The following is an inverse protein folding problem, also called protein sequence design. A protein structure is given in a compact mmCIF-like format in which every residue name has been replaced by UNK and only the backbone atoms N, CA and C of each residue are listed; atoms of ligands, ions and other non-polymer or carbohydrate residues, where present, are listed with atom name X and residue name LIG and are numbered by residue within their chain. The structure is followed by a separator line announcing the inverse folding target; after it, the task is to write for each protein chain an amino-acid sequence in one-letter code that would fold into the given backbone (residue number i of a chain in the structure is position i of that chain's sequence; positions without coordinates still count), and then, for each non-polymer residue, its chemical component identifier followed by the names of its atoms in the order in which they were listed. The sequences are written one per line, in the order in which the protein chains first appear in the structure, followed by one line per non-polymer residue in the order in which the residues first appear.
data_IF_846805534388
#
_entry.id   IF_846805534388
#
_cell.length_a   1.000
_cell.length_b   1.000
_cell.length_c   1.000
_cell.angle_alpha   90.00
_cell.angle_beta   90.00
_cell.angle_gamma   90.00
#
_symmetry.space_group_name_H-M   'P 1'
#
loop_
_entity.id
_entity.type
_entity.pdbx_description
1 polymer ?
#
# COMPACT_ATOMS: atom_id res chain seq x y z
N UNK A 1 -48.59 -44.95 21.00
CA UNK A 1 -49.31 -45.51 19.61
C UNK A 1 -50.90 -44.85 19.35
N UNK A 2 -51.13 -44.02 18.19
CA UNK A 2 -50.16 -43.14 17.73
C UNK A 2 -49.85 -42.02 18.72
N UNK A 3 -49.84 -40.60 18.63
CA UNK A 3 -49.95 -39.52 17.75
C UNK A 3 -49.71 -38.57 18.32
N UNK A 4 -49.21 -37.77 17.35
CA UNK A 4 -49.09 -36.13 17.31
C UNK A 4 -49.21 -35.16 15.95
N UNK A 5 -50.00 -33.74 15.96
CA UNK A 5 -50.10 -33.06 14.99
C UNK A 5 -49.39 -32.03 15.16
N UNK A 6 -48.21 -31.74 14.55
CA UNK A 6 -47.98 -30.54 13.97
C UNK A 6 -48.26 -28.98 14.03
N UNK A 7 -47.16 -28.25 14.66
CA UNK A 7 -47.52 -27.21 14.56
C UNK A 7 -47.53 -26.13 13.12
N UNK A 8 -48.88 -25.31 12.82
CA UNK A 8 -48.87 -24.38 11.39
C UNK A 8 -48.65 -23.18 11.70
N UNK A 9 -47.60 -22.58 10.88
CA UNK A 9 -47.34 -21.31 11.01
C UNK A 9 -48.35 -20.15 10.51
N UNK A 10 -48.79 -19.30 11.34
CA UNK A 10 -49.45 -17.89 11.11
C UNK A 10 -48.35 -16.71 10.42
N UNK A 11 -48.28 -16.62 9.43
CA UNK A 11 -46.94 -15.40 8.31
C UNK A 11 -47.84 -14.50 8.86
N UNK A 12 -46.87 -13.71 9.84
CA UNK A 12 -46.91 -12.10 10.25
C UNK A 12 -47.45 -11.13 9.22
N UNK A 13 -48.42 -10.46 8.47
CA UNK A 13 -48.68 -9.47 7.67
C UNK A 13 -47.91 -8.00 8.62
N UNK A 14 -46.84 -7.09 7.63
CA UNK A 14 -46.36 -5.82 8.10
C UNK A 14 -47.49 -4.82 7.78
N UNK A 15 -47.80 -3.97 9.05
CA UNK A 15 -48.57 -3.04 8.99
C UNK A 15 -48.16 -2.39 8.27
N UNK A 16 -48.70 -1.27 7.14
CA UNK A 16 -48.04 0.13 6.54
C UNK A 16 -47.69 1.72 7.82
N UNK A 17 -46.92 2.44 7.64
CA UNK A 17 -46.73 3.43 8.63
C UNK A 17 -47.51 4.45 7.81
N UNK A 18 -48.59 5.32 8.45
CA UNK A 18 -49.12 6.30 8.17
C UNK A 18 -48.72 7.22 8.23
N UNK A 19 -48.23 8.18 7.08
CA UNK A 19 -47.94 9.49 7.48
C UNK A 19 -48.29 10.56 7.86
N UNK A 20 -47.52 11.20 9.35
CA UNK A 20 -48.44 12.59 9.76
C UNK A 20 -47.30 13.73 9.49
N UNK A 21 -47.71 14.62 8.45
CA UNK A 21 -46.91 15.85 7.94
C UNK A 21 -46.56 16.72 9.13
N UNK A 22 -45.72 17.91 9.40
CA UNK A 22 -45.67 18.87 10.20
C UNK A 22 -44.37 19.89 9.44
N UNK A 23 -44.57 20.91 10.11
CA UNK A 23 -43.81 21.79 9.09
C UNK A 23 -42.58 22.26 9.34
N UNK A 24 -41.69 22.51 8.10
CA UNK A 24 -40.67 22.76 8.04
C UNK A 24 -40.41 24.69 8.33
N UNK A 25 -39.70 24.63 9.42
CA UNK A 25 -38.86 25.79 9.68
C UNK A 25 -37.99 25.94 10.98
N UNK A 26 -36.50 25.22 10.51
CA UNK A 26 -35.58 25.41 12.20
C UNK A 26 -34.00 25.85 10.40
N UNK A 27 -33.57 26.58 10.74
CA UNK A 27 -32.33 27.03 9.98
C UNK A 27 -31.12 26.62 10.73
N UNK A 28 -30.60 25.25 10.16
CA UNK A 28 -29.40 25.13 10.53
C UNK A 28 -27.93 25.86 10.01
N UNK A 29 -27.06 26.71 10.48
CA UNK A 29 -26.51 27.26 9.06
C UNK A 29 -25.32 25.86 8.90
N UNK A 30 -25.49 26.14 7.72
CA UNK A 30 -24.03 25.06 6.95
C UNK A 30 -22.69 25.81 6.96
N UNK A 31 -22.13 24.82 8.03
CA UNK A 31 -20.75 25.30 7.74
C UNK A 31 -20.18 24.67 6.71
N UNK A 32 -19.84 25.14 5.32
CA UNK A 32 -19.44 24.87 4.11
C UNK A 32 -17.62 23.87 4.41
N UNK A 33 -18.17 23.03 4.93
CA UNK A 33 -16.92 22.01 5.40
C UNK A 33 -16.78 21.54 3.62
N UNK A 34 -15.57 22.48 3.11
CA UNK A 34 -15.38 22.22 1.59
C UNK A 34 -14.31 20.71 1.41
N UNK A 35 -14.67 19.31 1.80
CA UNK A 35 -14.04 18.48 1.11
C UNK A 35 -13.70 18.46 0.17
N UNK A 36 -12.04 18.56 0.10
CA UNK A 36 -11.48 18.91 -1.57
C UNK A 36 -11.13 17.36 -1.53
N UNK A 37 -12.44 17.07 -2.64
CA UNK A 37 -11.97 15.54 -3.29
C UNK A 37 -10.91 16.10 -3.58
N UNK A 38 -9.51 14.66 -3.41
CA UNK A 38 -7.94 14.73 -4.35
C UNK A 38 -9.03 14.34 -5.68
N UNK A 39 -8.96 15.06 -6.51
CA UNK A 39 -9.64 14.43 -8.25
C UNK A 39 -8.21 13.45 -8.58
N UNK A 40 -8.71 12.06 -7.90
CA UNK A 40 -7.99 11.14 -9.11
C UNK A 40 -7.40 11.07 -10.31
N UNK A 41 -6.36 11.65 -10.58
CA UNK A 41 -5.89 11.61 -11.91
C UNK A 41 -6.21 10.16 -12.65
N UNK A 42 -6.89 9.61 -12.47
CA UNK A 42 -7.15 8.04 -13.69
C UNK A 42 -6.71 9.00 -14.47
N UNK A 43 -5.79 8.06 -15.30
CA UNK A 43 -4.99 8.38 -16.67
C UNK A 43 -5.61 7.68 -17.54
N UNK A 44 -6.70 7.93 -18.18
CA UNK A 44 -7.13 7.03 -19.53
C UNK A 44 -6.11 7.06 -20.01
N UNK A 45 -5.04 5.76 -20.49
CA UNK A 45 -4.80 5.89 -22.16
C UNK A 45 -5.50 6.30 -23.19
N UNK A 46 -5.64 7.03 -24.23
CA UNK A 46 -6.37 7.04 -24.85
C UNK A 46 -6.35 5.88 -25.48
N UNK A 47 -7.54 5.82 -26.20
CA UNK A 47 -7.32 4.32 -27.38
C UNK A 47 -5.97 4.31 -28.19
N UNK A 48 -5.23 3.25 -28.02
CA UNK A 48 -4.06 3.16 -29.21
C UNK A 48 -4.57 3.59 -30.42
N UNK A 49 -4.47 4.65 -31.11
CA UNK A 49 -4.65 4.75 -32.75
C UNK A 49 -4.45 3.48 -32.87
N UNK A 50 -4.81 2.79 -34.03
CA UNK A 50 -4.55 1.84 -35.02
C UNK A 50 -3.77 2.35 -36.16
N UNK A 51 -2.33 3.31 -35.98
CA UNK A 51 -1.54 4.07 -36.80
C UNK A 51 -0.62 2.78 -37.20
N UNK A 52 -0.85 2.04 -37.65
CA UNK A 52 0.15 0.89 -38.46
C UNK A 52 1.18 0.40 -37.46
N UNK A 53 2.74 -0.44 -37.90
CA UNK A 53 3.51 -0.80 -37.53
C UNK A 53 3.92 0.27 -36.90
N UNK A 54 4.35 0.45 -35.38
CA UNK A 54 4.96 1.50 -34.75
C UNK A 54 6.24 1.41 -35.11
N UNK A 55 7.40 1.80 -36.14
CA UNK A 55 8.35 2.02 -36.34
C UNK A 55 9.72 2.51 -35.69
N UNK A 56 10.21 1.77 -34.75
CA UNK A 56 11.28 2.39 -33.93
C UNK A 56 12.79 2.78 -34.66
N UNK A 57 12.52 4.08 -35.41
CA UNK A 57 13.54 4.50 -36.73
C UNK A 57 14.74 4.61 -35.87
N UNK A 58 15.16 5.00 -34.27
CA UNK A 58 16.13 4.64 -33.80
C UNK A 58 16.80 3.77 -33.20
N UNK A 59 16.69 2.69 -33.70
CA UNK A 59 17.19 1.65 -33.31
C UNK A 59 19.03 1.52 -34.22
N UNK A 60 19.84 1.02 -33.84
CA UNK A 60 21.13 0.67 -34.23
C UNK A 60 20.90 -0.21 -35.41
N UNK A 61 21.94 -0.01 -36.53
CA UNK A 61 22.13 -1.07 -37.52
C UNK A 61 23.11 -1.92 -37.68
N UNK A 62 24.47 -1.50 -36.76
CA UNK A 62 25.72 -2.22 -36.41
C UNK A 62 25.12 -3.23 -35.77
N UNK A 63 26.20 -4.48 -35.96
CA UNK A 63 26.33 -5.71 -35.39
C UNK A 63 26.28 -5.75 -34.18
N UNK A 64 27.28 -5.31 -33.85
CA UNK A 64 27.36 -5.05 -32.22
C UNK A 64 27.34 -3.14 -31.98
N UNK A 65 25.78 -2.90 -31.66
CA UNK A 65 25.76 -1.62 -30.92
C UNK A 65 26.11 -0.86 -29.60
N UNK A 66 26.38 -0.03 -29.88
CA UNK A 66 26.79 0.48 -27.95
C UNK A 66 25.56 1.22 -27.41
N UNK A 67 26.14 1.39 -25.77
CA UNK A 67 24.33 1.49 -24.56
C UNK A 67 24.31 2.55 -25.56
N UNK A 68 25.36 3.65 -25.85
CA UNK A 68 25.00 4.44 -26.38
C UNK A 68 23.55 4.87 -27.56
N UNK A 69 24.04 3.86 -28.91
CA UNK A 69 23.95 3.89 -29.48
C UNK A 69 21.95 3.60 -29.18
N UNK A 70 22.05 2.05 -28.74
CA UNK A 70 20.68 1.29 -28.13
C UNK A 70 20.06 2.65 -27.15
N UNK A 71 20.19 3.23 -26.68
CA UNK A 71 19.05 4.09 -25.98
C UNK A 71 19.09 5.97 -26.69
N UNK A 72 20.01 6.03 -28.10
CA UNK A 72 20.42 6.61 -28.95
C UNK A 72 20.59 8.32 -28.29
N UNK A 73 21.98 8.15 -27.61
CA UNK A 73 21.97 9.49 -26.74
C UNK A 73 23.08 9.74 -26.86
N UNK A 74 24.12 10.72 -27.53
CA UNK A 74 25.20 11.22 -28.03
C UNK A 74 26.19 11.09 -27.21
N UNK A 75 27.86 10.43 -26.98
CA UNK A 75 28.62 10.82 -25.85
C UNK A 75 28.58 12.03 -25.03
N UNK A 76 28.74 13.36 -26.04
CA UNK A 76 28.93 14.23 -25.82
C UNK A 76 27.55 15.38 -24.88
N UNK A 77 26.80 14.54 -25.01
CA UNK A 77 25.10 15.12 -25.19
C UNK A 77 25.03 14.36 -23.34
N UNK A 78 25.34 13.78 -22.77
CA UNK A 78 24.90 12.90 -21.58
C UNK A 78 24.79 13.55 -20.51
N UNK A 79 23.32 14.02 -20.64
CA UNK A 79 22.53 14.23 -18.90
C UNK A 79 22.18 12.71 -17.88
N UNK A 80 21.78 12.83 -16.96
CA UNK A 80 21.48 11.94 -16.36
C UNK A 80 19.80 11.84 -16.27
N UNK A 81 19.17 12.98 -16.48
CA UNK A 81 17.75 13.12 -16.74
C UNK A 81 17.08 12.45 -18.34
N UNK A 82 17.93 13.26 -18.90
CA UNK A 82 17.76 12.64 -20.84
C UNK A 82 18.01 11.01 -20.73
N UNK A 83 19.26 10.19 -20.46
CA UNK A 83 18.93 9.06 -19.99
C UNK A 83 17.92 8.58 -19.78
N UNK A 84 17.39 8.67 -18.30
CA UNK A 84 16.02 8.06 -17.59
C UNK A 84 14.60 8.62 -18.74
N UNK A 85 14.83 9.78 -19.19
CA UNK A 85 13.83 10.29 -20.37
C UNK A 85 13.57 9.01 -21.51
N UNK A 86 14.63 8.86 -22.01
CA UNK A 86 15.13 7.72 -23.07
C UNK A 86 14.78 6.20 -22.70
N UNK A 87 15.40 5.97 -21.84
CA UNK A 87 15.23 4.73 -21.50
C UNK A 87 13.45 4.71 -21.17
N UNK A 88 13.24 5.62 -20.54
CA UNK A 88 11.08 5.62 -20.65
C UNK A 88 10.45 5.54 -22.40
N UNK A 89 11.07 6.01 -23.07
CA UNK A 89 10.43 5.61 -24.04
C UNK A 89 10.77 4.94 -24.94
N UNK A 90 11.75 4.40 -24.83
CA UNK A 90 11.96 2.98 -25.56
C UNK A 90 11.40 1.95 -24.61
N UNK A 91 11.68 1.87 -23.31
CA UNK A 91 11.09 0.52 -22.78
C UNK A 91 9.50 0.54 -22.68
N UNK A 92 8.32 1.75 -23.03
CA UNK A 92 7.35 1.54 -23.50
C UNK A 92 6.97 0.80 -24.77
N UNK A 93 7.79 1.48 -25.73
CA UNK A 93 7.72 0.34 -26.97
C UNK A 93 7.69 -1.13 -26.76
N UNK A 94 9.12 -1.81 -26.03
CA UNK A 94 9.72 -2.99 -26.08
C UNK A 94 9.46 -3.73 -24.83
N UNK A 95 8.36 -3.14 -23.93
CA UNK A 95 8.28 -4.05 -22.50
C UNK A 95 6.93 -4.95 -23.00
N UNK A 96 6.86 -6.27 -22.36
CA UNK A 96 6.53 -7.41 -23.25
C UNK A 96 4.77 -7.10 -23.12
N UNK A 97 4.18 -6.71 -21.88
CA UNK A 97 2.60 -6.44 -21.80
C UNK A 97 2.30 -5.42 -22.85
N UNK A 98 3.11 -4.25 -23.04
CA UNK A 98 2.38 -3.95 -24.71
C UNK A 98 3.04 -4.52 -26.10
N UNK A 99 4.37 -5.25 -26.06
CA UNK A 99 4.82 -5.31 -27.29
C UNK A 99 3.66 -6.55 -27.90
N UNK A 100 3.14 -7.58 -27.20
CA UNK A 100 2.08 -8.70 -27.18
C UNK A 100 1.22 -8.24 -28.02
N UNK A 101 0.47 -6.74 -27.74
CA UNK A 101 -0.43 -5.70 -28.55
C UNK A 101 0.32 -5.00 -29.56
N UNK A 102 1.58 -4.74 -29.60
CA UNK A 102 2.07 -4.12 -30.77
C UNK A 102 3.12 -4.65 -32.07
N UNK A 103 1.85 -4.23 -33.09
CA UNK A 103 3.22 -4.52 -34.19
C UNK A 103 4.48 -4.02 -34.54
N UNK A 104 5.52 -3.99 -33.82
CA UNK A 104 6.43 -3.38 -33.96
C UNK A 104 7.31 -3.89 -35.41
N UNK A 105 7.77 -3.50 -36.22
CA UNK A 105 8.52 -3.44 -37.32
C UNK A 105 10.01 -3.08 -37.08
N UNK A 106 10.96 -3.90 -37.75
CA UNK A 106 12.31 -3.79 -37.59
C UNK A 106 12.32 -2.79 -39.02
N UNK A 107 13.61 -2.20 -38.66
CA UNK A 107 14.24 -1.00 -39.54
C UNK A 107 14.43 -1.54 -41.36
N UNK A 108 14.08 -2.80 -41.63
CA UNK A 108 13.45 -3.69 -42.94
C UNK A 108 12.01 -4.00 -43.36
N UNK A 109 11.35 -3.34 -42.48
CA UNK A 109 9.79 -3.40 -42.56
C UNK A 109 9.41 -4.90 -41.86
N UNK A 110 10.18 -5.77 -41.72
CA UNK A 110 9.45 -7.12 -41.44
C UNK A 110 9.40 -6.95 -39.97
N UNK A 111 7.98 -7.37 -39.79
CA UNK A 111 7.49 -7.64 -38.65
C UNK A 111 8.50 -8.44 -37.36
N UNK A 112 8.40 -7.96 -36.03
CA UNK A 112 9.43 -8.16 -34.91
C UNK A 112 8.55 -9.83 -34.44
N UNK A 113 9.34 -10.89 -34.63
CA UNK A 113 8.52 -11.64 -33.51
C UNK A 113 9.48 -11.19 -32.32
N UNK A 114 8.07 -11.50 -30.97
CA UNK A 114 7.95 -11.35 -29.65
C UNK A 114 9.73 -11.76 -28.87
N UNK A 115 10.12 -12.83 -28.81
CA UNK A 115 11.57 -13.10 -28.83
C UNK A 115 12.49 -12.18 -29.20
N UNK A 116 12.59 -11.34 -30.07
CA UNK A 116 12.82 -10.13 -30.84
C UNK A 116 12.49 -8.83 -29.98
N UNK A 117 11.54 -8.89 -29.81
CA UNK A 117 11.37 -7.57 -28.95
C UNK A 117 12.14 -7.55 -27.43
N UNK A 118 11.70 -8.85 -26.90
CA UNK A 118 12.45 -9.67 -25.56
C UNK A 118 13.89 -9.13 -25.65
N UNK A 119 14.91 -9.45 -26.62
CA UNK A 119 16.47 -9.58 -26.65
C UNK A 119 16.45 -8.02 -26.81
N UNK A 120 15.56 -6.73 -27.43
CA UNK A 120 16.13 -5.71 -27.64
C UNK A 120 15.49 -4.93 -26.05
N UNK A 121 14.77 -5.81 -25.27
CA UNK A 121 14.31 -4.66 -24.19
C UNK A 121 15.20 -4.74 -23.34
N UNK A 122 16.22 -6.04 -23.35
CA UNK A 122 16.91 -6.94 -22.38
C UNK A 122 18.28 -5.96 -22.65
N UNK A 123 18.87 -6.01 -23.78
CA UNK A 123 19.44 -5.07 -24.10
C UNK A 123 19.32 -3.02 -24.04
N UNK A 124 18.31 -2.72 -23.90
CA UNK A 124 17.81 -1.65 -23.43
C UNK A 124 18.09 -1.37 -21.37
N UNK A 125 17.77 -2.68 -21.21
CA UNK A 125 18.08 -2.87 -19.88
C UNK A 125 19.35 -2.38 -19.24
N UNK A 126 20.02 -3.30 -20.05
CA UNK A 126 21.79 -3.85 -19.41
C UNK A 126 22.15 -2.33 -20.04
N UNK A 127 21.58 -1.51 -21.21
CA UNK A 127 22.41 -0.56 -21.59
C UNK A 127 22.50 0.70 -20.49
N UNK A 128 20.98 0.60 -19.99
CA UNK A 128 20.42 1.95 -18.87
C UNK A 128 21.20 1.64 -17.78
N UNK A 129 21.45 0.39 -17.00
CA UNK A 129 21.95 0.15 -15.65
C UNK A 129 23.60 0.43 -15.88
N UNK A 130 24.24 0.51 -16.82
CA UNK A 130 25.37 0.45 -17.24
C UNK A 130 25.89 2.00 -17.22
N UNK A 131 25.29 3.19 -18.10
CA UNK A 131 25.28 4.19 -17.74
C UNK A 131 25.03 4.85 -17.07
N UNK A 132 23.93 4.42 -16.29
CA UNK A 132 23.31 5.07 -14.83
C UNK A 132 24.30 4.96 -13.65
N UNK A 133 25.24 4.10 -13.33
CA UNK A 133 26.19 4.04 -12.42
C UNK A 133 27.54 5.27 -13.14
N UNK A 134 27.99 5.86 -12.28
CA UNK A 134 29.25 6.65 -13.31
C UNK A 134 30.43 6.24 -12.89
N UNK A 135 30.90 5.03 -12.01
CA UNK A 135 32.13 3.91 -12.04
C UNK A 135 31.18 3.42 -13.12
N UNK A 136 30.75 2.40 -13.37
CA UNK A 136 30.84 1.60 -14.56
C UNK A 136 30.71 2.70 -15.87
N UNK A 137 29.61 3.55 -16.11
CA UNK A 137 30.41 4.34 -17.54
C UNK A 137 31.59 4.73 -17.59
N UNK A 138 32.18 5.52 -16.41
CA UNK A 138 33.88 5.78 -16.59
C UNK A 138 34.73 4.47 -17.38
N UNK A 139 34.55 3.21 -16.74
CA UNK A 139 35.32 1.78 -17.01
C UNK A 139 34.59 1.41 -18.56
N UNK A 140 33.59 1.68 -18.91
CA UNK A 140 32.95 1.92 -20.04
C UNK A 140 33.72 3.06 -21.52
N UNK A 141 33.73 3.72 -20.71
CA UNK A 141 34.01 5.13 -21.56
C UNK A 141 35.42 4.79 -21.86
N UNK A 142 36.42 4.37 -20.80
CA UNK A 142 37.99 4.12 -20.94
C UNK A 142 38.45 3.00 -21.60
N UNK A 143 37.65 1.70 -21.39
CA UNK A 143 38.10 0.83 -21.40
C UNK A 143 37.04 -0.56 -22.57
N UNK A 144 35.67 0.26 -22.78
CA UNK A 144 34.91 -0.86 -23.20
C UNK A 144 34.66 -2.24 -22.57
N UNK A 145 34.68 -2.36 -21.25
CA UNK A 145 34.28 -3.23 -20.27
C UNK A 145 32.96 -3.55 -20.05
N UNK A 146 32.22 -4.49 -19.86
CA UNK A 146 30.83 -4.68 -19.32
C UNK A 146 29.08 -4.52 -20.06
N UNK A 147 30.40 -4.39 -21.60
CA UNK A 147 29.04 -4.20 -22.70
C UNK A 147 29.04 -5.16 -23.62
N UNK A 148 27.78 -6.07 -23.62
CA UNK A 148 27.68 -7.29 -24.52
C UNK A 148 28.52 -8.35 -23.71
N UNK A 149 28.08 -9.36 -24.17
CA UNK A 149 28.33 -10.92 -23.56
C UNK A 149 29.92 -11.80 -24.05
N UNK A 150 30.60 -10.75 -24.61
CA UNK A 150 31.82 -11.04 -25.36
C UNK A 150 33.08 -10.88 -24.79
N UNK A 151 34.00 -11.50 -24.50
CA UNK A 151 34.91 -11.23 -23.64
C UNK A 151 36.55 -11.25 -24.31
N UNK A 152 36.40 -11.05 -25.65
CA UNK A 152 37.31 -10.90 -26.33
C UNK A 152 37.63 -9.21 -26.32
N UNK A 153 36.45 -8.58 -26.12
CA UNK A 153 36.84 -7.15 -25.89
C UNK A 153 38.22 -6.36 -24.82
N UNK A 154 38.11 -7.51 -23.18
CA UNK A 154 39.36 -7.20 -23.05
C UNK A 154 40.48 -7.74 -23.73
N UNK A 155 40.54 -8.30 -25.16
CA UNK A 155 41.57 -8.09 -25.80
C UNK A 155 42.09 -7.26 -27.46
N UNK A 156 41.03 -6.75 -27.82
CA UNK A 156 40.63 -6.08 -28.90
C UNK A 156 41.78 -4.33 -29.17
N UNK A 157 41.84 -3.90 -27.61
CA UNK A 157 42.62 -2.90 -26.71
C UNK A 157 43.71 -2.57 -27.39
N UNK A 158 44.72 -3.02 -27.33
CA UNK A 158 45.59 -3.30 -28.49
C UNK A 158 47.10 -2.67 -26.75
N UNK A 159 46.49 -2.83 -25.64
CA UNK A 159 47.39 -2.58 -24.09
C UNK A 159 47.50 -4.55 -23.98
N UNK A 160 48.65 -5.03 -24.16
CA UNK A 160 49.09 -5.80 -23.26
C UNK A 160 49.04 -5.83 -22.03
N UNK A 161 48.10 -6.65 -21.07
CA UNK A 161 48.09 -6.43 -19.51
C UNK A 161 49.77 -6.31 -19.12
N UNK A 162 50.52 -5.98 -19.20
CA UNK A 162 52.04 -5.73 -18.88
C UNK A 162 52.18 -5.68 -17.11
N UNK A 163 51.49 -6.89 -16.79
CA UNK A 163 51.54 -7.41 -14.85
C UNK A 163 50.61 -6.11 -14.09
N UNK A 164 50.09 -6.69 -13.19
CA UNK A 164 48.87 -6.25 -12.26
C UNK A 164 47.55 -5.58 -12.57
N UNK A 165 46.75 -6.12 -13.24
CA UNK A 165 45.01 -6.03 -12.64
C UNK A 165 44.37 -7.07 -12.88
N UNK A 166 45.06 -8.19 -12.31
CA UNK A 166 44.21 -9.15 -11.87
C UNK A 166 42.95 -9.15 -10.72
N UNK A 167 43.47 -8.25 -9.78
CA UNK A 167 42.26 -7.92 -8.56
C UNK A 167 41.35 -7.38 -9.06
N UNK A 168 40.85 -6.66 -10.06
CA UNK A 168 39.63 -6.07 -10.84
C UNK A 168 38.90 -7.01 -11.97
N UNK A 169 39.58 -8.01 -12.42
CA UNK A 169 39.14 -8.60 -13.30
C UNK A 169 38.39 -9.73 -12.22
N UNK A 170 38.92 -10.08 -11.33
CA UNK A 170 37.95 -11.09 -10.37
C UNK A 170 36.70 -10.95 -9.61
N UNK A 171 36.96 -8.96 -9.68
CA UNK A 171 35.72 -8.47 -8.87
C UNK A 171 34.40 -8.16 -9.92
N UNK A 172 34.37 -8.04 -11.34
CA UNK A 172 33.63 -8.11 -12.01
C UNK A 172 32.59 -9.33 -11.81
N UNK A 173 33.40 -10.22 -11.46
CA UNK A 173 32.85 -11.75 -12.23
C UNK A 173 31.88 -12.21 -10.69
N UNK A 174 31.99 -11.55 -9.46
CA UNK A 174 31.94 -11.75 -7.83
C UNK A 174 30.58 -10.98 -7.96
N UNK A 175 30.52 -10.24 -8.80
CA UNK A 175 29.13 -8.98 -8.92
C UNK A 175 28.27 -9.43 -9.29
N UNK A 176 27.93 -10.70 -10.19
CA UNK A 176 27.17 -11.20 -11.18
C UNK A 176 25.96 -11.81 -10.01
N UNK A 177 26.30 -12.21 -8.59
CA UNK A 177 25.87 -13.06 -7.26
C UNK A 177 24.81 -11.44 -6.78
N UNK A 178 25.71 -10.82 -6.72
CA UNK A 178 24.94 -9.52 -6.06
C UNK A 178 23.90 -8.32 -7.18
N UNK A 179 23.86 -8.40 -8.22
CA UNK A 179 23.28 -7.84 -9.31
C UNK A 179 21.99 -9.07 -9.56
N UNK A 180 22.18 -10.07 -9.17
CA UNK A 180 21.26 -10.65 -9.85
C UNK A 180 19.70 -10.72 -9.05
N UNK A 181 18.91 -9.96 -10.06
CA UNK A 181 17.32 -9.81 -9.74
C UNK A 181 16.44 -10.33 -10.37
N UNK A 182 16.84 -11.61 -11.23
CA UNK A 182 16.01 -12.15 -12.16
C UNK A 182 16.01 -13.71 -11.22
N UNK A 183 14.84 -14.29 -11.72
CA UNK A 183 14.42 -16.02 -11.89
C UNK A 183 15.58 -16.78 -12.71
N UNK A 184 15.56 -16.13 -13.54
CA UNK A 184 16.53 -16.26 -14.76
C UNK A 184 18.22 -15.75 -14.59
N UNK A 185 18.54 -15.01 -13.57
CA UNK A 185 19.75 -14.87 -13.28
C UNK A 185 20.31 -15.65 -12.42
N UNK A 186 19.39 -16.35 -11.46
CA UNK A 186 19.09 -17.56 -10.52
C UNK A 186 19.17 -18.84 -11.08
N UNK A 187 18.81 -19.09 -11.80
CA UNK A 187 19.55 -20.51 -12.82
C UNK A 187 20.84 -20.30 -13.29
N UNK A 188 21.14 -19.24 -13.85
CA UNK A 188 22.47 -19.44 -14.64
C UNK A 188 23.18 -19.70 -13.52
N UNK A 189 22.89 -18.84 -12.70
CA UNK A 189 24.31 -18.87 -11.09
C UNK A 189 23.99 -20.53 -10.98
N UNK A 190 23.05 -21.25 -10.36
CA UNK A 190 22.95 -22.74 -10.10
C UNK A 190 23.91 -23.49 -10.48
N UNK A 191 24.01 -23.18 -12.44
CA UNK A 191 24.24 -24.02 -13.12
C UNK A 191 26.26 -24.02 -13.12
N UNK A 192 26.66 -22.90 -12.17
CA UNK A 192 27.65 -22.54 -12.77
C UNK A 192 28.56 -22.45 -11.31
N UNK A 193 29.41 -23.45 -11.30
CA UNK A 193 30.32 -24.37 -9.67
C UNK A 193 31.01 -22.92 -9.34
N UNK A 194 30.62 -21.99 -8.70
CA UNK A 194 31.26 -21.30 -7.75
C UNK A 194 31.77 -21.34 -6.67
N UNK A 195 33.31 -20.67 -6.40
CA UNK A 195 33.28 -20.84 -5.01
C UNK A 195 32.70 -20.20 -3.78
N UNK A 196 31.68 -19.08 -4.31
CA UNK A 196 30.57 -18.49 -3.41
C UNK A 196 29.88 -19.24 -3.10
N UNK A 197 29.42 -20.48 -3.91
CA UNK A 197 28.43 -22.10 -3.23
C UNK A 197 28.75 -22.71 -2.66
N UNK A 198 29.78 -22.44 -1.68
CA UNK A 198 30.59 -23.34 -1.00
C UNK A 198 29.43 -23.97 0.55
N UNK A 199 29.71 -24.79 0.84
CA UNK A 199 28.60 -25.21 1.90
C UNK A 199 28.50 -24.85 3.17
N UNK A 200 29.64 -24.37 3.49
CA UNK A 200 29.74 -23.70 4.61
C UNK A 200 29.33 -21.68 4.39
N UNK A 201 29.46 -21.59 3.24
CA UNK A 201 29.06 -20.38 3.23
C UNK A 201 27.20 -20.10 2.54
N UNK A 202 26.22 -21.86 2.44
CA UNK A 202 25.33 -22.15 2.12
C UNK A 202 24.52 -22.02 3.53
N UNK A 203 25.52 -22.68 4.78
CA UNK A 203 25.00 -22.96 5.78
C UNK A 203 24.79 -21.28 6.86
N UNK A 204 25.92 -20.49 6.58
CA UNK A 204 25.63 -19.53 7.23
C UNK A 204 24.31 -18.58 6.33
N UNK A 205 24.05 -18.35 5.28
CA UNK A 205 22.87 -17.73 5.08
C UNK A 205 21.40 -18.60 5.06
N UNK A 206 21.61 -19.90 5.26
CA UNK A 206 20.47 -20.51 5.76
C UNK A 206 20.14 -20.41 7.89
N UNK A 207 21.27 -20.05 8.37
CA UNK A 207 21.34 -19.73 9.26
C UNK A 207 20.70 -18.18 9.49
N UNK A 208 20.67 -17.17 8.63
CA UNK A 208 21.00 -15.53 8.63
C UNK A 208 19.34 -15.37 8.09
N UNK A 209 18.77 -16.53 6.69
CA UNK A 209 17.20 -16.75 6.97
C UNK A 209 16.49 -17.56 7.93
N UNK A 210 16.98 -18.28 8.56
CA UNK A 210 16.45 -18.91 9.66
C UNK A 210 16.27 -18.07 10.65
N UNK A 211 17.26 -16.65 11.51
CA UNK A 211 16.73 -16.10 12.20
C UNK A 211 16.05 -14.45 11.48
N UNK A 212 15.86 -14.57 10.29
CA UNK A 212 14.93 -13.87 9.30
C UNK A 212 13.48 -13.83 9.82
N UNK A 213 13.03 -15.03 9.53
CA UNK A 213 12.27 -15.90 9.66
C UNK A 213 11.61 -16.19 11.09
N UNK A 214 12.40 -16.17 11.87
CA UNK A 214 12.07 -16.77 13.98
C UNK A 214 11.75 -15.53 14.13
N UNK A 215 12.50 -14.25 13.70
CA UNK A 215 12.36 -12.78 14.11
C UNK A 215 10.81 -11.98 13.44
N UNK A 216 10.32 -12.55 12.21
CA UNK A 216 9.04 -12.15 11.98
C UNK A 216 8.13 -12.64 12.13
N UNK A 217 8.68 -14.13 12.65
CA UNK A 217 7.22 -15.11 13.64
C UNK A 217 7.60 -13.84 15.07
N UNK A 218 8.17 -14.02 15.71
CA UNK A 218 8.96 -13.09 17.10
C UNK A 218 7.72 -11.97 16.75
N UNK A 219 8.12 -11.28 15.76
CA UNK A 219 7.02 -9.86 15.72
C UNK A 219 5.61 -10.16 14.85
N UNK A 220 5.38 -10.77 14.36
CA UNK A 220 3.65 -11.27 14.04
C UNK A 220 3.11 -11.68 15.37
N UNK A 221 3.80 -12.51 16.45
CA UNK A 221 3.46 -13.19 17.46
C UNK A 221 2.93 -11.59 18.79
N UNK A 222 4.00 -10.40 18.77
CA UNK A 222 4.24 -9.92 19.75
C UNK A 222 2.77 -8.59 18.61
N UNK A 223 3.16 -8.60 17.74
CA UNK A 223 1.79 -7.80 17.17
C UNK A 223 0.05 -8.11 17.00
N UNK A 224 0.39 -9.83 17.19
CA UNK A 224 -1.37 -10.09 17.48
C UNK A 224 -1.27 -10.22 18.55
N UNK A 225 -0.95 -10.02 19.73
CA UNK A 225 -0.96 -9.85 21.53
C UNK A 225 -1.48 -8.53 21.66
N UNK A 226 -0.52 -7.64 21.04
CA UNK A 226 -0.74 -6.14 21.50
C UNK A 226 -2.32 -5.83 20.60
N UNK A 227 -2.61 -6.16 19.51
CA UNK A 227 -4.06 -5.97 18.86
C UNK A 227 -4.86 -6.31 19.49
N UNK A 228 -4.60 -7.58 19.86
CA UNK A 228 -5.96 -8.06 20.60
C UNK A 228 -6.37 -7.36 22.13
N UNK A 229 -5.64 -6.61 22.91
CA UNK A 229 -6.08 -5.86 23.80
C UNK A 229 -6.70 -4.72 23.60
N UNK A 230 -6.17 -4.19 22.05
CA UNK A 230 -6.76 -2.83 21.33
C UNK A 230 -8.55 -3.16 20.98
N UNK A 231 -8.54 -3.99 20.54
CA UNK A 231 -9.69 -5.02 20.30
C UNK A 231 -10.95 -4.94 21.26
N UNK A 232 -10.53 -5.83 22.31
CA UNK A 232 -10.99 -5.83 23.49
C UNK A 232 -11.10 -4.17 24.25
N UNK A 233 -9.92 -3.62 24.06
CA UNK A 233 -10.45 -2.61 25.04
C UNK A 233 -11.52 -1.25 24.42
N UNK A 234 -11.30 -1.44 23.09
CA UNK A 234 -12.48 -0.79 21.83
C UNK A 234 -13.46 -1.77 22.33
N UNK A 235 -14.13 -2.70 22.15
CA UNK A 235 -15.32 -3.43 22.14
C UNK A 235 -16.35 -3.06 23.77
N UNK A 236 -15.07 -2.85 25.06
CA UNK A 236 -15.13 -2.63 26.17
C UNK A 236 -15.60 -1.08 26.18
N UNK A 237 -15.10 -0.20 25.48
CA UNK A 237 -15.90 1.17 25.32
C UNK A 237 -16.89 1.45 24.48
N UNK A 238 -17.77 0.26 23.55
CA UNK A 238 -18.73 0.18 22.82
C UNK A 238 -19.98 -0.22 23.97
N UNK A 239 -19.50 -1.41 24.96
CA UNK A 239 -20.50 -2.03 25.60
C UNK A 239 -21.16 -0.92 26.76
N UNK A 240 -20.00 0.16 27.21
CA UNK A 240 -20.15 0.85 28.16
C UNK A 240 -20.78 2.16 27.72
N UNK A 241 -20.78 2.60 26.61
CA UNK A 241 -21.33 3.81 25.68
C UNK A 241 -23.07 3.14 25.65
N UNK A 242 -22.96 2.16 24.89
CA UNK A 242 -24.58 1.48 25.25
C UNK A 242 -25.03 1.21 26.24
N UNK A 243 -24.80 0.91 27.84
CA UNK A 243 -25.25 0.79 28.96
C UNK A 243 -25.47 2.02 29.23
N UNK A 244 -24.53 3.56 29.16
CA UNK A 244 -24.74 4.29 29.92
C UNK A 244 -25.89 5.12 28.85
N UNK A 245 -26.11 4.97 26.68
CA UNK A 245 -27.25 5.46 26.46
C UNK A 245 -28.53 4.99 26.28
N UNK A 246 -28.53 3.71 27.30
CA UNK A 246 -29.80 2.80 27.60
C UNK A 246 -30.44 3.34 28.81
N UNK A 247 -29.24 3.56 29.91
CA UNK A 247 -29.81 4.18 30.97
C UNK A 247 -30.23 5.60 30.79
N UNK A 248 -29.55 6.21 30.03
CA UNK A 248 -30.40 8.34 29.33
C UNK A 248 -31.54 7.68 28.81
N UNK A 249 -31.98 6.47 27.99
CA UNK A 249 -33.27 6.38 27.56
C UNK A 249 -34.00 5.86 28.66
N UNK A 250 -33.99 5.23 29.77
CA UNK A 250 -34.42 5.04 30.54
C UNK A 250 -34.42 5.70 32.08
N UNK A 251 -34.28 7.02 31.38
CA UNK A 251 -33.92 8.13 32.84
C UNK A 251 -33.36 8.04 33.83
N UNK A 252 -32.02 6.97 34.01
CA UNK A 252 -31.54 6.48 34.88
C UNK A 252 -32.78 5.43 36.23
N UNK A 253 -33.68 5.14 35.46
CA UNK A 253 -34.31 4.42 36.35
C UNK A 253 -35.50 5.49 37.10
N UNK A 254 -35.22 6.45 37.01
CA UNK A 254 -36.43 7.08 37.57
C UNK A 254 -37.45 7.51 36.83
N UNK A 255 -38.84 7.91 37.18
CA UNK A 255 -40.05 7.98 36.45
C UNK A 255 -40.05 9.68 35.85
N UNK A 256 -40.23 10.20 34.66
CA UNK A 256 -40.34 11.07 34.23
C UNK A 256 -41.85 12.67 34.65
N UNK A 257 -42.29 11.67 35.28
CA UNK A 257 -43.06 12.78 36.09
C UNK A 257 -42.85 13.92 36.96
N UNK A 258 -43.68 15.27 36.43
CA UNK A 258 -43.19 16.70 36.65
C UNK A 258 -42.37 16.56 38.44
N UNK A 259 -43.09 15.66 39.45
CA UNK A 259 -42.52 15.93 40.60
C UNK A 259 -41.52 14.92 41.20
N UNK A 260 -41.29 13.92 40.08
CA UNK A 260 -39.52 13.15 40.36
C UNK A 260 -38.82 14.02 39.77
N UNK A 261 -39.23 15.03 38.78
CA UNK A 261 -38.36 15.59 38.11
C UNK A 261 -38.37 16.95 39.13
N UNK A 262 -38.82 17.55 39.73
CA UNK A 262 -39.03 18.92 40.81
C UNK A 262 -38.06 17.65 41.88
N UNK A 263 -38.77 16.60 42.79
CA UNK A 263 -37.70 15.92 43.45
C UNK A 263 -36.17 15.86 43.56
N UNK A 264 -35.77 15.17 42.15
CA UNK A 264 -34.27 15.34 41.27
C UNK A 264 -33.76 17.03 41.14
N UNK A 265 -34.29 17.55 40.60
CA UNK A 265 -33.94 18.56 40.71
C UNK A 265 -33.67 19.85 42.62
N UNK A 266 -34.60 19.57 43.42
CA UNK A 266 -33.86 19.82 44.93
C UNK A 266 -33.22 19.24 45.49
N UNK A 267 -33.33 17.93 44.96
CA UNK A 267 -32.23 16.77 45.77
C UNK A 267 -30.62 17.09 44.94
N UNK A 268 -30.79 17.53 43.74
CA UNK A 268 -29.19 18.02 43.15
C UNK A 268 -29.08 19.91 43.61
N UNK A 269 -29.85 20.21 44.15
CA UNK A 269 -29.69 21.54 44.81
C UNK A 269 -29.24 21.87 46.18
N UNK A 270 -30.04 20.69 46.70
CA UNK A 270 -29.46 20.65 48.19
C UNK A 270 -28.04 19.99 48.74
N UNK A 271 -28.06 19.23 47.74
CA UNK A 271 -26.63 18.32 47.72
C UNK A 271 -25.10 19.15 47.03
N UNK A 272 -25.40 20.27 46.38
CA UNK A 272 -24.81 20.71 45.46
C UNK A 272 -24.41 22.19 46.44
N UNK A 273 -25.44 22.72 47.67
CA UNK A 273 -25.49 23.78 48.72
C UNK A 273 -24.91 23.02 50.06
N UNK A 274 -25.26 22.11 50.68
CA UNK A 274 -25.26 21.92 51.92
C UNK A 274 -24.00 20.19 51.94
N UNK A 275 -23.07 20.08 52.45
CA UNK A 275 -21.91 18.78 52.98
C UNK A 275 -22.10 18.30 53.47
N UNK A 276 -22.82 18.65 54.67
CA UNK A 276 -23.06 18.14 56.06
C UNK A 276 -24.53 17.49 56.29
N UNK A 277 -24.50 16.25 56.57
CA UNK A 277 -25.54 14.74 56.89
C UNK A 277 -26.70 15.25 57.50
N UNK A 278 -26.68 16.28 58.66
CA UNK A 278 -27.74 16.87 59.76
C UNK A 278 -28.25 18.18 58.90
N UNK A 279 -27.84 18.99 57.74
CA UNK A 279 -28.26 19.98 57.10
C UNK A 279 -28.88 19.12 55.77
N UNK A 280 -28.39 18.27 54.86
CA UNK A 280 -29.33 17.66 53.88
C UNK A 280 -30.29 16.91 54.39
N UNK A 281 -30.38 16.36 55.54
CA UNK A 281 -31.60 15.59 56.48
C UNK A 281 -32.48 16.94 56.90
N UNK A 282 -32.52 17.95 57.27
CA UNK A 282 -33.39 18.53 57.41
C UNK A 282 -34.14 19.01 56.02
N UNK A 283 -33.37 19.78 54.95
CA UNK A 283 -33.70 20.19 53.81
C UNK A 283 -34.24 19.24 52.77
N UNK A 284 -34.15 18.18 52.95
CA UNK A 284 -34.66 17.02 52.48
C UNK A 284 -36.33 16.87 52.93
N UNK A 285 -36.95 16.97 54.10
CA UNK A 285 -37.93 17.03 55.28
C UNK A 285 -38.60 18.52 54.58
N UNK A 286 -38.21 19.21 54.72
CA UNK A 286 -38.44 20.85 54.08
C UNK A 286 -38.83 20.51 52.27
N UNK A 287 -38.22 20.09 51.69
CA UNK A 287 -38.04 19.95 50.27
C UNK A 287 -39.69 18.82 50.39
N UNK A 288 -39.40 17.69 50.93
CA UNK A 288 -40.72 17.06 50.97
C UNK A 288 -41.70 17.29 51.27
N UNK A 289 -42.24 18.72 52.09
CA UNK A 289 -43.12 19.63 52.55
C UNK A 289 -43.53 20.57 51.14
N UNK A 290 -42.47 20.98 50.84
CA UNK A 290 -43.18 21.85 49.55
C UNK A 290 -43.53 21.05 48.40
N UNK A 291 -43.03 19.62 48.08
CA UNK A 291 -43.50 18.80 46.90
C UNK A 291 -44.73 18.36 47.72
N UNK A 292 -45.22 18.40 48.72
CA UNK A 292 -46.82 17.66 49.38
C UNK A 292 -47.66 18.95 48.80
N UNK A 293 -47.02 20.10 49.46
CA UNK A 293 -48.07 21.10 49.00
C UNK A 293 -48.51 21.54 47.82
N UNK A 294 -47.29 21.28 46.47
CA UNK A 294 -47.72 21.65 45.09
C UNK A 294 -48.61 20.12 44.43
N UNK A 295 -47.97 19.41 45.29
CA UNK A 295 -49.01 18.02 44.89
C UNK A 295 -50.74 18.54 45.51
N UNK A 296 -50.93 18.84 46.71
CA UNK A 296 -52.57 19.46 47.07
C UNK A 296 -52.53 20.78 46.24
N UNK A 297 -52.24 21.15 45.73
CA UNK A 297 -52.43 22.31 44.34
C UNK A 297 -52.83 22.06 43.04
N UNK A 298 -52.77 20.94 42.83
CA UNK A 298 -52.90 20.36 41.46
C UNK A 298 -54.01 19.62 41.92
N UNK A 299 -55.24 20.02 42.40
CA UNK A 299 -56.98 19.57 42.54
C UNK A 299 -57.95 20.02 42.77
#
# INVERSE_FOLDING_TARGET
MPSAPTIRALRRTPLSPLSKTLPTSFTRPYLSSSIILTRRHASSVPPFDNEGPHFHKEWPQHRNPSPYDVLNIKPNEFDKKQLKKKYFEVAKLYHPDLSTNNVLSDHKGSILTDDHKDERFKLVTEAYQLLKDPRKKSMYDQHKVGWGNNPSNLFNGGVRPTYSSSTMAYNMNDHRYWNASGWEDYRDLKDMSDPALRPDKMKALALIVLFMVSGAAVQGWWFLNNMEETLIARQKMHDTCEADLVSAYFNYGLDDSRISRIRRFLWFRTFGLYREQHVLDRSARENEALVKEVMGAEH
#
